data_IF_711424748713
#
_entry.id   IF_711424748713
#
_cell.length_a   1.000
_cell.length_b   1.000
_cell.length_c   1.000
_cell.angle_alpha   90.00
_cell.angle_beta   90.00
_cell.angle_gamma   90.00
#
_symmetry.space_group_name_H-M   'P 1'
#
loop_
_entity.id
_entity.type
_entity.pdbx_description
1 polymer ?
#
# COMPACT_ATOMS: atom_id res chain seq x y z
N UNK A 1 -12.88 -1.11 26.66
CA UNK A 1 -13.08 -0.04 25.75
C UNK A 1 -11.97 0.02 24.62
N UNK A 2 -12.66 -0.20 23.08
CA UNK A 2 -11.61 0.14 22.17
C UNK A 2 -11.55 1.37 21.81
N UNK A 3 -9.76 1.62 21.95
CA UNK A 3 -9.24 2.82 21.91
C UNK A 3 -9.61 3.31 19.84
N UNK A 4 -10.53 3.32 19.36
CA UNK A 4 -10.15 3.59 17.80
C UNK A 4 -9.48 4.55 17.45
N UNK A 5 -7.98 3.78 17.69
CA UNK A 5 -7.05 4.49 17.09
C UNK A 5 -7.30 5.40 15.31
N UNK A 6 -6.99 6.37 15.49
CA UNK A 6 -7.78 7.27 14.39
C UNK A 6 -7.39 6.34 13.46
N UNK A 7 -7.88 5.49 12.32
CA UNK A 7 -7.50 5.10 11.20
C UNK A 7 -7.57 6.60 10.51
N UNK A 8 -6.14 6.78 9.90
CA UNK A 8 -5.64 7.82 9.31
C UNK A 8 -6.69 8.02 8.03
N UNK A 9 -7.67 9.07 8.10
CA UNK A 9 -9.11 9.38 7.20
C UNK A 9 -9.04 9.62 5.58
N UNK A 10 -7.41 9.40 5.27
CA UNK A 10 -6.89 9.10 4.06
C UNK A 10 -7.31 8.51 3.18
N UNK A 11 -7.87 9.06 2.06
CA UNK A 11 -8.05 7.63 1.15
C UNK A 11 -7.25 6.70 0.74
N UNK A 12 -7.86 5.59 0.02
CA UNK A 12 -7.05 4.36 -0.18
C UNK A 12 -6.44 4.59 -1.14
N UNK A 13 -5.53 4.14 -1.75
CA UNK A 13 -4.68 4.21 -2.76
C UNK A 13 -5.08 3.42 -3.88
N UNK A 14 -6.17 3.72 -4.98
CA UNK A 14 -6.20 3.46 -5.82
C UNK A 14 -5.34 2.50 -6.67
N UNK A 15 -4.47 2.72 -7.39
CA UNK A 15 -3.44 1.76 -7.62
C UNK A 15 -2.93 0.22 -7.23
N UNK A 16 -3.58 0.53 -6.04
CA UNK A 16 -3.27 -0.93 -5.02
C UNK A 16 -4.15 -1.17 -4.35
N UNK A 17 -5.36 -0.73 -4.54
CA UNK A 17 -6.54 -1.31 -3.67
C UNK A 17 -6.56 -1.15 -2.22
N UNK A 18 -5.55 -0.67 -1.78
CA UNK A 18 -5.18 -0.70 0.19
C UNK A 18 -3.90 -1.90 0.18
N UNK A 19 -3.38 -2.55 -1.01
CA UNK A 19 -2.52 -3.74 -0.77
C UNK A 19 -1.23 -3.33 -1.15
N UNK A 20 -0.63 -2.32 -0.84
CA UNK A 20 0.65 -1.26 -0.72
C UNK A 20 1.70 -2.27 -1.01
N UNK A 21 2.02 -3.17 -0.53
CA UNK A 21 3.02 -4.69 -0.24
C UNK A 21 2.82 -5.88 -0.56
N UNK A 22 3.21 -6.42 -1.89
CA UNK A 22 3.05 -7.84 -1.96
C UNK A 22 3.90 -8.91 -2.66
N UNK A 23 3.66 -10.25 -1.83
CA UNK A 23 5.04 -10.96 -2.32
C UNK A 23 4.77 -11.81 -4.02
N UNK A 24 5.80 -11.36 -4.50
CA UNK A 24 5.97 -12.16 -5.85
C UNK A 24 6.80 -13.74 -5.51
N UNK A 25 6.23 -14.40 -6.02
CA UNK A 25 6.97 -15.66 -5.90
C UNK A 25 8.12 -16.03 -7.00
N UNK A 26 9.40 -15.73 -7.58
CA UNK A 26 10.30 -15.91 -8.09
C UNK A 26 10.22 -17.12 -8.81
N UNK A 27 10.05 -18.27 -8.54
CA UNK A 27 9.58 -19.98 -8.91
C UNK A 27 10.85 -20.64 -8.52
N UNK A 28 10.96 -20.34 -7.51
CA UNK A 28 12.49 -20.96 -6.67
C UNK A 28 12.09 -21.67 -5.18
N UNK A 29 12.59 -22.60 -4.84
CA UNK A 29 12.43 -22.56 -3.48
C UNK A 29 13.41 -22.74 -2.55
N UNK A 30 13.21 -22.12 -1.72
CA UNK A 30 14.25 -22.24 -0.14
C UNK A 30 15.09 -23.70 -0.17
N UNK A 31 15.55 -23.92 0.79
CA UNK A 31 16.03 -25.38 1.22
C UNK A 31 15.27 -25.51 2.16
N UNK A 32 14.40 -25.35 2.97
CA UNK A 32 13.44 -25.95 3.40
C UNK A 32 11.70 -25.62 2.96
N UNK A 33 12.05 -25.98 1.68
CA UNK A 33 10.97 -25.71 0.53
C UNK A 33 9.82 -25.36 0.45
N UNK A 34 10.10 -23.80 1.08
CA UNK A 34 8.79 -22.92 1.30
C UNK A 34 9.76 -21.82 -0.22
N UNK A 35 8.53 -21.22 -0.69
CA UNK A 35 8.55 -19.98 -2.03
C UNK A 35 9.65 -19.45 -1.88
N UNK A 36 10.62 -19.05 -2.74
CA UNK A 36 11.53 -17.31 -2.79
C UNK A 36 10.69 -16.58 -2.94
N UNK A 37 10.03 -15.49 -2.38
CA UNK A 37 9.60 -14.37 -2.95
C UNK A 37 10.20 -12.93 -2.68
N UNK A 38 9.69 -11.93 -3.88
CA UNK A 38 10.21 -10.66 -3.89
C UNK A 38 8.80 -9.85 -3.31
N UNK A 39 9.31 -8.79 -2.58
CA UNK A 39 8.28 -8.02 -2.22
C UNK A 39 7.68 -7.30 -3.32
N UNK A 40 7.20 -6.61 -3.78
CA UNK A 40 6.68 -5.65 -4.93
C UNK A 40 6.12 -4.76 -3.58
N UNK A 41 6.32 -3.09 -3.77
CA UNK A 41 5.87 -1.81 -3.16
C UNK A 41 4.85 -1.32 -4.28
N UNK A 42 3.99 -0.83 -4.44
CA UNK A 42 3.19 0.08 -4.97
C UNK A 42 4.12 1.49 -4.70
N UNK A 43 4.17 1.73 -6.70
CA UNK A 43 4.42 2.96 -6.55
C UNK A 43 3.96 4.39 -6.41
N UNK A 44 2.75 4.76 -6.61
CA UNK A 44 1.80 5.80 -6.53
C UNK A 44 2.05 6.07 -4.73
N UNK A 45 2.17 4.67 -4.14
CA UNK A 45 1.60 5.11 -2.70
C UNK A 45 2.84 5.05 -1.39
N UNK A 46 4.08 4.30 -1.99
CA UNK A 46 5.34 4.13 -1.98
C UNK A 46 5.19 2.99 -0.46
N UNK A 47 4.06 2.20 -0.33
CA UNK A 47 4.12 0.99 0.59
C UNK A 47 2.61 1.32 1.61
N UNK A 48 2.61 2.78 1.78
CA UNK A 48 1.65 3.14 2.62
C UNK A 48 0.13 2.83 3.00
N UNK A 49 -0.31 2.50 1.76
CA UNK A 49 -2.15 2.03 1.12
C UNK A 49 -2.62 3.07 0.73
N UNK A 50 -2.08 4.67 1.15
CA UNK A 50 -2.74 5.74 1.24
C UNK A 50 -2.59 6.65 0.35
N UNK A 51 -3.16 7.46 0.01
CA UNK A 51 -2.64 8.85 -0.68
C UNK A 51 -3.05 10.17 0.56
N UNK A 52 -1.52 11.29 -0.16
CA UNK A 52 -2.44 12.07 0.70
C UNK A 52 -3.47 12.86 0.01
N UNK A 53 -4.73 13.80 0.16
CA UNK A 53 -5.01 14.61 -0.59
C UNK A 53 -4.70 15.73 -1.26
N UNK A 54 -4.63 15.88 -2.40
CA UNK A 54 -4.02 16.94 -3.34
C UNK A 54 -4.82 18.10 -2.69
N UNK A 55 -4.02 18.67 -2.25
CA UNK A 55 -4.36 20.21 -1.75
C UNK A 55 -4.79 21.07 -3.06
N UNK A 56 -6.14 21.05 -2.96
CA UNK A 56 -6.70 21.75 -4.51
C UNK A 56 -6.98 23.19 -4.29
N UNK A 57 -6.22 24.18 -4.65
CA UNK A 57 -6.01 25.24 -4.59
C UNK A 57 -7.31 25.66 -5.56
N UNK A 58 -8.36 26.31 -4.97
CA UNK A 58 -9.59 26.97 -5.55
C UNK A 58 -9.36 28.13 -6.12
N UNK A 59 -9.10 27.84 -7.24
CA UNK A 59 -8.54 29.22 -8.28
C UNK A 59 -9.31 29.23 -8.39
N UNK A 60 -10.54 30.33 -8.15
CA UNK A 60 -11.98 31.11 -8.21
C UNK A 60 -11.95 31.99 -9.59
N UNK A 61 -12.75 31.76 -10.68
CA UNK A 61 -13.21 32.11 -11.65
C UNK A 61 -13.77 32.93 -11.56
#
# INVERSE_FOLDING_TARGET
MPQHSHASNLPICTDCDGFPVVAIATGTLNPDGSRVTIPVTCFACKGTGRVRPALVTAGRS
#
